data_IF_122451232504
#
_entry.id   IF_122451232504
#
_cell.length_a   1.000
_cell.length_b   1.000
_cell.length_c   1.000
_cell.angle_alpha   90.00
_cell.angle_beta   90.00
_cell.angle_gamma   90.00
#
_symmetry.space_group_name_H-M   'P 1'
#
loop_
_entity.id
_entity.type
_entity.pdbx_description
1 polymer ?
#
# COMPACT_ATOMS: atom_id res chain seq x y z
N UNK A 1 32.01 35.73 -23.46
CA UNK A 1 32.22 34.14 -23.65
C UNK A 1 32.28 33.36 -22.00
N UNK A 2 32.41 33.85 -21.39
CA UNK A 2 32.05 33.20 -19.75
C UNK A 2 30.43 32.80 -19.43
N UNK A 3 30.30 33.77 -19.57
CA UNK A 3 28.54 34.09 -19.51
C UNK A 3 27.41 33.01 -20.33
N UNK A 4 27.91 32.76 -21.65
CA UNK A 4 27.28 31.79 -22.61
C UNK A 4 27.65 30.42 -22.21
N UNK A 5 29.26 30.08 -21.77
CA UNK A 5 28.69 28.56 -20.96
C UNK A 5 28.19 28.43 -19.94
N UNK A 6 28.09 29.15 -18.95
CA UNK A 6 27.62 28.77 -17.70
C UNK A 6 26.07 28.54 -18.24
N UNK A 7 25.63 29.70 -18.80
CA UNK A 7 24.00 29.61 -19.24
C UNK A 7 23.82 27.72 -19.76
N UNK A 8 24.76 27.30 -20.90
CA UNK A 8 24.79 26.64 -21.48
C UNK A 8 25.02 25.14 -20.24
N UNK A 9 26.06 24.93 -19.11
CA UNK A 9 26.13 24.19 -17.99
C UNK A 9 24.81 24.01 -17.44
N UNK A 10 23.89 25.03 -16.95
CA UNK A 10 23.06 24.96 -16.56
C UNK A 10 21.56 24.55 -17.26
N UNK A 11 21.45 24.91 -18.67
CA UNK A 11 20.90 24.22 -19.03
C UNK A 11 20.95 22.41 -19.36
N UNK A 12 22.57 22.15 -19.29
CA UNK A 12 22.87 20.72 -19.29
C UNK A 12 22.11 20.04 -18.35
N UNK A 13 22.77 20.81 -16.60
CA UNK A 13 22.04 19.92 -15.49
C UNK A 13 20.77 20.31 -15.49
N UNK A 14 19.92 21.32 -15.95
CA UNK A 14 18.36 21.04 -15.98
C UNK A 14 18.48 19.62 -16.32
N UNK A 15 18.65 19.67 -18.14
CA UNK A 15 18.45 18.82 -18.66
C UNK A 15 18.54 17.13 -18.22
N UNK A 16 19.77 17.16 -17.56
CA UNK A 16 20.38 15.91 -17.07
C UNK A 16 19.18 15.56 -15.36
N UNK A 17 18.99 16.69 -14.49
CA UNK A 17 17.71 16.58 -13.72
C UNK A 17 16.56 16.22 -14.05
N UNK A 18 16.01 16.59 -15.02
CA UNK A 18 14.77 16.41 -15.57
C UNK A 18 14.74 14.79 -16.16
N UNK A 19 15.91 14.17 -16.68
CA UNK A 19 15.94 12.64 -16.95
C UNK A 19 16.41 11.71 -15.78
N UNK A 20 16.54 12.07 -14.59
CA UNK A 20 16.57 11.19 -13.52
C UNK A 20 15.03 11.30 -12.92
N UNK A 21 14.02 12.18 -12.99
CA UNK A 21 12.84 12.28 -11.98
C UNK A 21 11.73 11.33 -13.30
N UNK A 22 11.94 10.21 -14.19
CA UNK A 22 11.03 9.42 -14.70
C UNK A 22 10.28 8.68 -13.35
N UNK A 23 9.58 9.25 -12.93
CA UNK A 23 8.66 8.27 -12.40
C UNK A 23 7.76 7.12 -13.39
N UNK A 24 7.66 5.83 -12.13
CA UNK A 24 7.16 4.52 -13.23
C UNK A 24 6.19 4.87 -13.94
N UNK A 25 5.73 5.14 -14.69
CA UNK A 25 4.50 4.94 -15.71
C UNK A 25 3.70 4.18 -15.35
N UNK A 26 3.76 2.93 -15.50
CA UNK A 26 2.71 1.77 -15.43
C UNK A 26 2.55 1.87 -13.78
N UNK A 27 3.14 1.54 -13.04
CA UNK A 27 2.75 1.86 -11.68
C UNK A 27 1.54 3.46 -11.46
N UNK A 28 1.88 4.38 -11.89
CA UNK A 28 0.89 5.79 -12.25
C UNK A 28 -0.47 5.18 -12.98
N UNK A 29 -0.42 4.32 -13.53
CA UNK A 29 -1.60 3.85 -14.86
C UNK A 29 -2.33 3.01 -14.33
N UNK A 30 -1.48 2.06 -13.30
CA UNK A 30 -2.48 1.16 -12.56
C UNK A 30 -3.35 1.60 -10.82
N UNK A 31 -2.27 2.77 -10.35
CA UNK A 31 -3.06 3.21 -9.43
C UNK A 31 -3.94 3.97 -10.23
N UNK A 32 -4.03 4.84 -10.52
CA UNK A 32 -4.54 5.43 -11.27
C UNK A 32 -6.42 4.79 -11.63
N UNK A 33 -5.94 3.95 -12.75
CA UNK A 33 -7.03 3.06 -12.78
C UNK A 33 -7.75 1.76 -11.54
N UNK A 34 -6.59 1.86 -11.09
CA UNK A 34 -7.25 0.67 -9.55
C UNK A 34 -7.94 1.59 -8.18
N UNK A 35 -7.48 2.83 -8.30
CA UNK A 35 -7.87 3.53 -6.85
C UNK A 35 -8.85 5.03 -7.42
N UNK A 36 -8.30 5.85 -8.30
CA UNK A 36 -8.99 6.82 -8.67
C UNK A 36 -10.20 6.72 -9.61
N UNK A 37 -10.15 6.41 -10.69
CA UNK A 37 -11.27 6.66 -11.60
C UNK A 37 -12.32 6.20 -12.20
N UNK A 38 -11.97 4.46 -11.26
CA UNK A 38 -13.28 3.42 -12.19
C UNK A 38 -14.01 2.75 -10.88
N UNK A 39 -13.39 2.03 -10.00
CA UNK A 39 -14.24 1.14 -9.64
C UNK A 39 -14.18 0.78 -7.81
N UNK A 40 -13.36 2.18 -7.13
CA UNK A 40 -13.42 1.22 -5.92
C UNK A 40 -13.71 2.27 -4.85
N UNK A 41 -14.56 1.79 -4.31
CA UNK A 41 -15.41 2.56 -3.33
C UNK A 41 -15.20 1.94 -1.81
N UNK A 42 -14.59 2.37 -1.22
CA UNK A 42 -14.01 2.43 0.29
C UNK A 42 -15.12 2.62 0.95
N UNK A 43 -16.11 2.90 1.12
CA UNK A 43 -17.35 2.62 1.90
C UNK A 43 -18.21 1.58 1.89
N UNK A 44 -17.78 0.87 0.86
CA UNK A 44 -18.53 -0.31 0.33
C UNK A 44 -17.88 -1.54 0.42
N UNK A 45 -18.35 -2.68 1.22
CA UNK A 45 -17.84 -3.58 1.17
C UNK A 45 -17.49 -4.70 -0.09
N UNK A 46 -16.17 -4.84 -0.51
CA UNK A 46 -15.73 -4.87 -1.46
C UNK A 46 -16.45 -6.56 -2.04
N UNK A 47 -17.47 -7.09 -2.52
CA UNK A 47 -18.58 -8.33 -2.53
C UNK A 47 -18.58 -8.12 -4.11
N UNK A 48 -18.68 -9.54 -5.01
CA UNK A 48 -18.89 -9.83 -6.09
C UNK A 48 -20.37 -9.57 -6.14
N UNK A 49 -21.24 -9.80 -5.09
CA UNK A 49 -22.38 -10.01 -4.80
C UNK A 49 -22.97 -9.52 -3.69
N UNK A 50 -24.24 -9.12 -3.37
CA UNK A 50 -24.80 -8.79 -2.03
C UNK A 50 -24.98 -9.69 -1.11
N UNK A 51 -25.24 -10.67 -1.79
CA UNK A 51 -25.69 -12.12 -0.70
C UNK A 51 -24.72 -12.59 -0.08
N UNK A 52 -23.42 -12.69 -0.25
CA UNK A 52 -21.91 -13.28 0.07
C UNK A 52 -21.28 -12.81 1.31
N UNK A 53 -21.12 -13.83 1.51
CA UNK A 53 -20.70 -13.14 3.18
C UNK A 53 -19.11 -13.13 2.91
N UNK A 54 -18.29 -11.93 3.34
CA UNK A 54 -16.76 -11.60 3.62
C UNK A 54 -16.27 -12.57 4.85
N UNK A 55 -15.75 -13.34 4.53
CA UNK A 55 -14.56 -13.98 5.72
C UNK A 55 -13.17 -13.20 5.66
N UNK A 56 -13.49 -12.60 7.15
CA UNK A 56 -12.23 -12.24 7.81
C UNK A 56 -11.16 -12.82 8.28
N UNK A 57 -9.98 -13.33 8.05
CA UNK A 57 -8.85 -13.69 8.85
C UNK A 57 -8.07 -13.12 9.61
N UNK A 58 -8.22 -13.19 11.31
CA UNK A 58 -7.70 -11.92 12.00
C UNK A 58 -6.14 -13.32 12.68
N UNK A 59 -5.12 -12.71 12.22
CA UNK A 59 -4.09 -13.39 12.95
C UNK A 59 -3.12 -12.02 14.31
N UNK A 60 -3.27 -12.20 14.81
CA UNK A 60 -2.08 -11.93 16.87
C UNK A 60 -1.33 -12.41 16.38
N UNK A 61 0.30 -11.37 16.49
CA UNK A 61 0.95 -11.91 17.11
C UNK A 61 1.31 -10.19 18.30
N UNK A 62 1.59 -11.25 19.26
CA UNK A 62 1.77 -10.60 20.31
C UNK A 62 3.48 -9.85 20.22
N UNK A 63 3.97 -8.92 20.16
CA UNK A 63 5.50 -8.65 20.01
C UNK A 63 5.98 -8.40 22.04
N UNK A 64 5.46 -7.83 22.71
CA UNK A 64 6.05 -7.63 24.03
C UNK A 64 4.76 -7.66 25.15
N UNK A 65 5.20 -7.85 26.47
CA UNK A 65 4.07 -7.54 27.52
C UNK A 65 4.53 -6.00 27.94
N UNK A 66 3.67 -5.04 28.27
CA UNK A 66 4.29 -3.87 28.24
C UNK A 66 3.99 -3.64 30.56
N UNK A 67 2.32 -3.99 31.28
CA UNK A 67 2.32 -4.15 31.88
C UNK A 67 1.46 -4.56 32.38
N UNK A 68 1.37 -5.47 34.09
CA UNK A 68 0.53 -5.89 34.71
C UNK A 68 -0.44 -5.49 35.47
N UNK A 69 -1.65 -4.53 35.54
CA UNK A 69 -2.15 -3.88 36.35
C UNK A 69 -3.38 -5.07 37.53
N UNK A 70 -2.60 -5.86 38.25
CA UNK A 70 -3.73 -7.14 39.00
C UNK A 70 -4.76 -6.41 39.89
N UNK A 71 -4.74 -5.36 40.56
CA UNK A 71 -5.52 -4.92 41.33
C UNK A 71 -6.62 -4.52 40.77
N UNK A 72 -6.31 -3.95 39.27
CA UNK A 72 -7.67 -3.49 38.14
C UNK A 72 -7.84 -3.89 37.31
N UNK A 73 -7.19 -5.51 37.11
CA UNK A 73 -7.37 -6.39 35.98
C UNK A 73 -6.37 -5.93 34.44
N UNK A 74 -6.24 -5.25 34.72
CA UNK A 74 -5.60 -4.66 33.22
C UNK A 74 -3.97 -5.34 32.59
N UNK A 75 -3.98 -5.77 31.25
CA UNK A 75 -2.77 -6.04 30.91
C UNK A 75 -2.56 -5.30 29.50
N UNK A 76 -1.64 -4.36 29.61
CA UNK A 76 -1.29 -3.74 28.78
C UNK A 76 -0.22 -4.46 28.05
N UNK A 77 -0.67 -4.61 26.69
CA UNK A 77 0.04 -5.64 25.83
C UNK A 77 0.36 -4.80 23.84
N UNK A 78 2.08 -5.01 23.68
CA UNK A 78 2.17 -4.76 22.42
C UNK A 78 1.97 -6.05 21.28
N UNK A 79 0.57 -5.88 20.45
CA UNK A 79 0.08 -6.53 19.45
C UNK A 79 -0.04 -6.28 17.87
N UNK A 80 0.60 -6.92 17.32
CA UNK A 80 0.45 -6.92 15.61
C UNK A 80 -0.68 -7.61 15.23
N UNK A 81 -1.84 -6.61 14.78
CA UNK A 81 -2.86 -7.09 14.12
C UNK A 81 -2.86 -7.23 12.49
N UNK A 82 -2.68 -8.55 11.79
CA UNK A 82 -2.64 -8.73 10.84
C UNK A 82 -3.93 -9.45 10.29
N UNK A 83 -4.67 -8.46 9.62
CA UNK A 83 -6.02 -9.08 8.70
C UNK A 83 -5.91 -9.46 7.48
N UNK A 84 -6.74 -10.22 6.68
CA UNK A 84 -6.48 -11.17 5.82
C UNK A 84 -8.02 -11.57 4.91
N UNK A 85 -8.35 -10.76 3.79
CA UNK A 85 -10.01 -10.70 3.42
C UNK A 85 -9.82 -12.28 2.63
N UNK A 86 -10.58 -13.12 2.75
CA UNK A 86 -10.88 -14.68 2.18
C UNK A 86 -11.53 -14.61 0.93
N UNK A 87 -10.86 -13.67 0.34
CA UNK A 87 -11.08 -13.75 -0.76
C UNK A 87 -9.83 -15.24 -1.83
N UNK A 88 -10.96 -16.13 -2.26
CA UNK A 88 -10.46 -17.38 -2.78
C UNK A 88 -10.04 -16.98 -4.46
N UNK A 89 -8.65 -16.63 -4.49
CA UNK A 89 -7.94 -16.77 -5.70
C UNK A 89 -7.83 -17.91 -6.53
N UNK A 90 -8.94 -18.02 -7.07
CA UNK A 90 -8.86 -19.26 -8.06
C UNK A 90 -7.45 -19.68 -8.67
N UNK A 91 -6.21 -19.28 -8.94
CA UNK A 91 -5.13 -19.66 -9.52
C UNK A 91 -4.47 -20.30 -8.42
N UNK A 92 -4.66 -20.90 -7.24
CA UNK A 92 -3.92 -21.65 -6.40
C UNK A 92 -3.63 -22.74 -6.65
N UNK A 93 -4.60 -23.51 -7.39
CA UNK A 93 -4.88 -25.28 -8.00
C UNK A 93 -4.67 -25.76 -9.02
N UNK A 94 -3.77 -25.03 -9.96
CA UNK A 94 -3.59 -25.92 -11.35
C UNK A 94 -1.83 -26.25 -11.18
N UNK A 95 -1.24 -26.01 -10.54
CA UNK A 95 -0.47 -26.76 -10.37
C UNK A 95 0.04 -27.89 -8.96
N UNK A 96 -0.52 -28.95 -9.30
CA UNK A 96 -0.57 -30.31 -8.32
C UNK A 96 -0.63 -31.28 -8.96
#
# INVERSE_FOLDING_TARGET
METSIIILLIFHVYWCFVGVTTANPDAKRLYDELIKDRAYNKLIRPVKHNSEKLTVYLGLRLTQLLDVDEKNQIMTTNVWLKQNLGVKNKRKGMHA
#
